data_IF_856879787762
#
_entry.id   IF_856879787762
#
_cell.length_a   1.000
_cell.length_b   1.000
_cell.length_c   1.000
_cell.angle_alpha   90.00
_cell.angle_beta   90.00
_cell.angle_gamma   90.00
#
_symmetry.space_group_name_H-M   'P 1'
#
loop_
_entity.id
_entity.type
_entity.pdbx_description
1 polymer ?
#
# COMPACT_ATOMS: atom_id res chain seq x y z
N UNK A 1 37.15 -48.32 17.62
CA UNK A 1 35.61 -48.10 18.46
C UNK A 1 35.63 -46.43 18.30
N UNK A 2 35.43 -46.06 17.13
CA UNK A 2 35.03 -44.54 16.90
C UNK A 2 34.81 -44.95 16.01
N UNK A 3 33.95 -44.82 14.90
CA UNK A 3 32.98 -44.39 14.10
C UNK A 3 31.39 -44.11 13.88
N UNK A 4 31.31 -44.17 15.22
CA UNK A 4 29.61 -43.51 15.21
C UNK A 4 28.91 -42.46 16.26
N UNK A 5 30.39 -41.37 15.69
CA UNK A 5 29.73 -39.93 16.48
C UNK A 5 29.54 -38.72 15.43
N UNK A 6 29.55 -38.95 13.89
CA UNK A 6 29.38 -37.94 12.94
C UNK A 6 28.41 -38.11 12.35
N UNK A 7 26.83 -39.18 13.06
CA UNK A 7 25.51 -38.58 12.64
C UNK A 7 25.03 -38.11 13.36
N UNK A 8 25.05 -37.81 14.92
CA UNK A 8 24.26 -36.74 15.39
C UNK A 8 24.50 -35.29 15.58
N UNK A 9 25.65 -35.02 14.68
CA UNK A 9 26.08 -33.67 14.49
C UNK A 9 25.27 -32.52 13.22
N UNK A 10 24.59 -33.93 12.32
CA UNK A 10 24.09 -33.62 11.50
C UNK A 10 22.11 -33.04 11.31
N UNK A 11 21.93 -34.10 12.61
CA UNK A 11 20.67 -33.76 12.61
C UNK A 11 20.11 -32.72 13.78
N UNK A 12 21.01 -32.23 14.32
CA UNK A 12 20.95 -30.68 15.34
C UNK A 12 20.63 -29.28 14.92
N UNK A 13 21.66 -29.58 13.66
CA UNK A 13 21.58 -28.16 12.78
C UNK A 13 20.78 -27.57 12.05
N UNK A 14 19.58 -28.67 11.40
CA UNK A 14 18.23 -28.09 10.95
C UNK A 14 17.51 -28.44 11.44
N UNK A 15 17.16 -28.39 12.57
CA UNK A 15 16.50 -27.72 13.67
C UNK A 15 16.20 -26.31 13.59
N UNK A 16 17.30 -25.63 14.38
CA UNK A 16 17.75 -24.29 14.74
C UNK A 16 17.59 -23.34 13.75
N UNK A 17 17.66 -23.74 12.61
CA UNK A 17 17.41 -22.94 11.31
C UNK A 17 16.48 -22.88 10.61
N UNK A 18 15.19 -23.29 11.19
CA UNK A 18 14.02 -23.32 10.96
C UNK A 18 13.02 -22.71 12.41
N UNK A 19 13.76 -22.43 13.41
CA UNK A 19 13.09 -21.73 13.98
C UNK A 19 13.76 -20.11 14.21
N UNK A 20 14.47 -19.85 13.30
CA UNK A 20 15.23 -18.68 13.53
C UNK A 20 13.91 -18.02 12.54
N UNK A 21 13.47 -18.40 11.35
CA UNK A 21 13.09 -17.34 10.35
C UNK A 21 11.62 -17.88 10.71
N UNK A 22 11.36 -18.20 11.85
CA UNK A 22 9.96 -17.26 12.37
C UNK A 22 9.45 -16.31 12.89
N UNK A 23 10.34 -15.83 13.85
CA UNK A 23 10.77 -14.46 14.72
C UNK A 23 11.44 -13.69 14.33
N UNK A 24 11.44 -13.20 12.52
CA UNK A 24 12.03 -11.95 12.07
C UNK A 24 10.79 -11.12 11.63
N UNK A 25 9.92 -11.38 12.17
CA UNK A 25 8.78 -10.57 11.66
C UNK A 25 8.19 -9.93 13.21
N UNK A 26 8.73 -9.37 13.59
CA UNK A 26 9.30 -8.28 14.92
C UNK A 26 10.20 -7.03 14.50
N UNK A 27 9.72 -6.13 13.86
CA UNK A 27 10.24 -4.90 13.98
C UNK A 27 10.93 -4.06 12.44
N UNK A 28 10.21 -4.39 11.33
CA UNK A 28 10.34 -3.13 10.63
C UNK A 28 9.75 -2.21 11.16
N UNK A 29 9.70 -1.10 11.50
CA UNK A 29 8.95 -0.08 12.08
C UNK A 29 7.88 0.18 11.34
N UNK A 30 6.44 -0.23 11.47
CA UNK A 30 5.79 -0.22 10.81
C UNK A 30 4.95 1.28 10.60
N UNK A 31 5.25 1.54 9.18
CA UNK A 31 5.31 2.92 8.94
C UNK A 31 4.13 3.80 9.57
N UNK A 32 4.47 4.13 11.04
CA UNK A 32 3.30 4.85 11.15
C UNK A 32 2.33 5.12 10.43
N UNK A 33 0.79 4.89 10.65
CA UNK A 33 -0.51 5.30 9.68
C UNK A 33 0.11 6.73 9.94
N UNK A 34 0.16 7.70 10.68
CA UNK A 34 0.77 9.18 10.83
C UNK A 34 1.92 9.28 9.99
N UNK A 35 2.78 8.89 9.27
CA UNK A 35 3.61 8.34 8.53
C UNK A 35 3.10 8.92 6.93
N UNK A 36 2.73 7.02 7.04
CA UNK A 36 1.83 7.29 5.88
C UNK A 36 0.91 8.49 5.01
N UNK A 37 0.05 8.46 6.33
CA UNK A 37 -1.02 10.16 5.89
C UNK A 37 -0.01 11.16 5.81
N UNK A 38 0.67 11.76 6.20
CA UNK A 38 1.74 12.57 5.87
C UNK A 38 2.07 12.48 4.65
N UNK A 39 2.56 11.42 4.12
CA UNK A 39 3.31 11.28 2.55
C UNK A 39 2.12 11.48 2.21
N UNK A 40 1.06 10.78 1.86
CA UNK A 40 -0.26 10.61 1.10
C UNK A 40 -0.57 12.21 1.26
N UNK A 41 -0.61 13.26 2.23
CA UNK A 41 -0.90 14.86 2.10
C UNK A 41 0.34 15.66 0.68
N UNK A 42 1.29 14.81 1.08
CA UNK A 42 2.69 15.85 0.43
C UNK A 42 2.56 15.13 -0.98
N UNK A 43 2.10 13.87 -1.29
CA UNK A 43 2.10 13.57 -2.82
C UNK A 43 0.66 14.40 -3.77
N UNK A 44 0.03 14.38 -2.41
CA UNK A 44 -1.32 15.40 -3.32
C UNK A 44 -1.00 16.96 -3.53
N UNK A 45 -0.29 17.31 -2.66
CA UNK A 45 0.82 18.68 -2.73
C UNK A 45 1.27 18.76 -3.79
N UNK A 46 1.70 17.91 -4.18
CA UNK A 46 2.84 17.86 -5.69
C UNK A 46 1.98 17.47 -6.66
N UNK A 47 0.99 16.15 -6.63
CA UNK A 47 0.13 16.28 -7.99
C UNK A 47 -0.86 17.58 -8.21
N UNK A 48 -1.15 18.64 -6.98
CA UNK A 48 -1.64 19.83 -7.05
C UNK A 48 -1.03 20.63 -8.11
N UNK A 49 0.38 21.05 -7.46
CA UNK A 49 1.67 22.00 -8.22
C UNK A 49 1.93 21.08 -9.92
N UNK A 50 1.87 20.00 -10.27
CA UNK A 50 2.04 19.70 -11.42
C UNK A 50 0.77 19.42 -12.32
N UNK A 51 -0.27 19.59 -11.39
CA UNK A 51 -1.55 19.73 -12.28
C UNK A 51 -2.03 21.67 -12.57
N UNK A 52 -1.57 22.41 -11.80
CA UNK A 52 -1.56 23.38 -12.15
C UNK A 52 -0.45 24.08 -13.20
N UNK A 53 1.05 23.46 -13.00
CA UNK A 53 2.00 23.29 -14.62
C UNK A 53 1.08 22.90 -15.87
N UNK A 54 0.49 21.80 -15.53
CA UNK A 54 -0.67 20.86 -17.00
C UNK A 54 -1.14 22.21 -17.33
N UNK A 55 -2.37 22.58 -16.32
CA UNK A 55 -3.00 23.83 -16.85
C UNK A 55 -2.55 24.77 -17.37
N UNK A 56 -2.07 25.22 -17.03
CA UNK A 56 -0.77 26.34 -17.84
C UNK A 56 -0.79 26.01 -18.94
N UNK A 57 -0.36 25.00 -19.17
CA UNK A 57 0.63 24.37 -20.75
C UNK A 57 -1.05 24.24 -21.67
N UNK A 58 -1.62 23.41 -20.66
CA UNK A 58 -3.14 23.65 -21.96
C UNK A 58 -3.92 25.11 -21.94
N UNK A 59 -3.93 25.81 -21.07
CA UNK A 59 -4.85 27.27 -21.59
C UNK A 59 -3.96 27.85 -22.61
N UNK A 60 -2.65 27.04 -23.23
CA UNK A 60 -1.88 27.37 -24.44
C UNK A 60 -2.26 26.64 -25.68
N UNK A 61 -3.11 25.54 -25.43
CA UNK A 61 -4.15 25.03 -26.40
C UNK A 61 -3.97 24.36 -26.97
N UNK A 62 -3.37 22.90 -26.72
CA UNK A 62 -3.11 21.44 -27.30
C UNK A 62 -4.49 20.74 -27.48
N UNK A 63 -4.43 20.19 -28.45
CA UNK A 63 -5.28 19.35 -29.22
C UNK A 63 -5.85 17.99 -28.50
N UNK A 64 -6.92 18.24 -28.08
CA UNK A 64 -7.67 16.82 -27.54
C UNK A 64 -8.87 16.64 -28.43
N UNK A 65 -8.45 14.98 -28.66
CA UNK A 65 -9.54 14.15 -29.58
C UNK A 65 -10.88 13.72 -28.58
N UNK A 66 -12.27 14.26 -28.90
CA UNK A 66 -13.39 13.82 -28.64
C UNK A 66 -13.65 12.56 -27.95
N UNK A 67 -12.74 11.24 -28.31
CA UNK A 67 -13.09 10.09 -27.86
C UNK A 67 -12.17 9.69 -26.65
N UNK A 68 -11.00 10.80 -26.60
CA UNK A 68 -10.39 10.32 -25.09
C UNK A 68 -11.22 11.72 -24.08
N UNK A 69 -11.90 12.46 -24.21
CA UNK A 69 -12.90 13.07 -23.49
C UNK A 69 -13.90 12.03 -23.22
N UNK A 70 -14.22 11.40 -23.26
CA UNK A 70 -15.50 10.14 -23.20
C UNK A 70 -14.80 9.19 -22.61
N UNK A 71 -13.80 8.53 -23.10
CA UNK A 71 -13.42 7.49 -22.12
C UNK A 71 -12.51 8.05 -21.03
N UNK A 72 -12.24 9.10 -20.91
CA UNK A 72 -11.71 9.62 -19.58
C UNK A 72 -12.73 10.14 -18.79
N UNK A 73 -13.88 10.44 -19.00
CA UNK A 73 -15.06 10.73 -18.36
C UNK A 73 -16.06 9.43 -17.62
N UNK A 74 -15.46 7.97 -18.48
CA UNK A 74 -16.47 7.16 -18.21
C UNK A 74 -15.11 6.42 -17.13
N UNK A 75 -13.46 6.68 -17.29
CA UNK A 75 -13.12 6.43 -16.38
C UNK A 75 -13.23 6.92 -15.22
N UNK A 76 -13.84 8.15 -15.22
CA UNK A 76 -14.12 9.00 -14.08
C UNK A 76 -14.68 8.83 -13.17
N UNK A 77 -15.63 8.12 -14.14
CA UNK A 77 -17.21 7.65 -12.95
C UNK A 77 -17.15 6.49 -12.59
N UNK A 78 -16.34 5.45 -12.95
CA UNK A 78 -15.96 4.00 -12.55
C UNK A 78 -14.90 4.30 -10.98
N UNK A 79 -13.83 5.02 -11.56
CA UNK A 79 -12.97 5.69 -10.44
C UNK A 79 -13.86 5.93 -9.13
N UNK A 80 -14.63 7.32 -9.69
CA UNK A 80 -15.68 7.52 -8.22
C UNK A 80 -16.41 6.42 -7.68
N UNK A 81 -17.08 5.70 -8.13
CA UNK A 81 -17.45 4.41 -7.43
C UNK A 81 -16.76 3.55 -7.21
N UNK A 82 -15.49 3.04 -7.24
CA UNK A 82 -14.59 2.31 -6.35
C UNK A 82 -14.40 3.11 -5.35
N UNK A 83 -13.80 4.59 -5.68
CA UNK A 83 -13.67 5.42 -4.05
C UNK A 83 -14.82 5.42 -3.05
N UNK A 84 -16.07 5.26 -3.78
CA UNK A 84 -16.85 5.65 -2.67
C UNK A 84 -17.12 4.19 -1.64
N UNK A 85 -16.64 2.57 -2.66
CA UNK A 85 -17.02 1.42 -1.85
C UNK A 85 -15.87 1.28 -1.29
N UNK A 86 -14.33 2.17 -1.16
CA UNK A 86 -13.34 1.96 -0.43
C UNK A 86 -13.63 3.19 0.98
N UNK A 87 -14.28 4.08 0.52
CA UNK A 87 -14.50 4.74 1.59
C UNK A 87 -15.51 4.25 2.51
N UNK A 88 -16.50 3.58 2.12
CA UNK A 88 -17.93 2.73 2.73
C UNK A 88 -16.93 1.77 3.38
N UNK A 89 -15.93 0.79 3.17
CA UNK A 89 -15.50 -0.12 3.67
C UNK A 89 -14.46 0.44 4.77
N UNK A 90 -13.94 1.63 4.67
CA UNK A 90 -12.67 2.08 5.39
C UNK A 90 -13.77 2.86 6.73
N UNK A 91 -14.68 2.84 6.44
CA UNK A 91 -15.94 3.09 7.33
C UNK A 91 -16.14 2.39 8.35
N UNK A 92 -16.73 1.01 7.95
CA UNK A 92 -17.01 0.08 8.34
C UNK A 92 -16.02 -0.48 9.50
N UNK A 93 -14.99 -0.62 8.46
CA UNK A 93 -13.68 -1.27 9.63
C UNK A 93 -13.53 -0.31 10.79
N UNK A 94 -13.61 0.92 10.30
CA UNK A 94 -13.43 1.89 12.12
C UNK A 94 -14.13 1.47 13.05
N UNK A 95 -15.51 1.92 12.42
CA UNK A 95 -17.03 1.29 13.38
C UNK A 95 -16.58 0.01 13.85
N UNK A 96 -16.46 -1.18 13.47
CA UNK A 96 -15.92 -2.68 14.07
C UNK A 96 -15.19 -2.25 14.97
N UNK A 97 -13.95 -1.46 14.49
CA UNK A 97 -12.80 -1.79 15.61
C UNK A 97 -13.45 -1.01 16.89
N UNK A 98 -13.91 0.30 16.74
CA UNK A 98 -14.96 0.64 17.84
C UNK A 98 -15.94 -0.37 19.13
N UNK A 99 -15.86 -0.99 17.75
CA UNK A 99 -17.51 -1.80 18.68
C UNK A 99 -17.01 -3.69 18.95
N UNK A 100 -15.21 -3.69 19.10
CA UNK A 100 -14.69 -4.74 19.74
C UNK A 100 -14.34 -4.16 21.28
N UNK A 101 -13.87 -2.49 21.30
CA UNK A 101 -13.37 -2.12 22.57
C UNK A 101 -14.57 -2.16 23.66
N UNK A 102 -15.41 -2.22 23.45
CA UNK A 102 -16.62 -1.83 24.71
C UNK A 102 -16.94 -3.33 24.95
#
# INVERSE_FOLDING_TARGET
>A
MNQLNLIQAVSSNQINSVQANMNRVEGEPKQNFATLLKSAINDVNEAQLQSDAATTKLAMGEQIELHDVMIAAQKATITLQAALEIRNKAVEAYQEIMRMQV
#
